data_IF_739672182107
#
_entry.id   IF_739672182107
#
_cell.length_a   1.000
_cell.length_b   1.000
_cell.length_c   1.000
_cell.angle_alpha   90.00
_cell.angle_beta   90.00
_cell.angle_gamma   90.00
#
_symmetry.space_group_name_H-M   'P 1'
#
loop_
_entity.id
_entity.type
_entity.pdbx_description
1 polymer ?
#
# COMPACT_ATOMS: atom_id res chain seq x y z
N UNK A 1 17.42 12.47 -1.62
CA UNK A 1 17.93 11.48 -1.14
C UNK A 1 17.26 10.27 -1.84
N UNK A 2 18.07 9.27 -2.16
CA UNK A 2 16.95 8.44 -3.13
C UNK A 2 16.25 7.54 -1.96
N UNK A 3 14.69 7.60 -2.92
CA UNK A 3 13.43 7.00 -2.24
C UNK A 3 13.64 5.58 -3.22
N UNK A 4 13.43 4.68 -2.32
CA UNK A 4 13.11 3.57 -2.60
C UNK A 4 11.35 3.06 -2.49
N UNK A 5 11.06 3.73 -4.27
CA UNK A 5 9.99 3.57 -4.23
C UNK A 5 9.04 1.79 -4.74
N UNK A 6 7.86 1.82 -4.25
CA UNK A 6 7.31 0.37 -4.43
C UNK A 6 5.64 0.49 -4.64
N UNK A 7 5.58 -1.36 -4.60
CA UNK A 7 4.04 -1.29 -4.92
C UNK A 7 3.28 -1.08 -3.81
N UNK A 8 2.15 -0.90 -2.98
CA UNK A 8 1.05 -0.09 -3.48
C UNK A 8 -0.08 -1.32 -2.96
N UNK A 9 -1.02 -0.85 -2.32
CA UNK A 9 -2.63 -1.59 -2.18
C UNK A 9 -3.19 -0.89 -3.60
N UNK A 10 -3.98 -2.16 -3.83
CA UNK A 10 -5.16 -1.64 -5.26
C UNK A 10 -6.12 -1.60 -4.88
N UNK A 11 -7.17 -0.86 -5.27
CA UNK A 11 -8.33 -0.34 -5.22
C UNK A 11 -9.51 -1.94 -6.26
N UNK A 12 -10.72 -1.82 -5.67
CA UNK A 12 -11.50 -2.75 -6.99
C UNK A 12 -13.58 -2.01 -6.43
N UNK A 13 -14.28 -1.82 -7.59
CA UNK A 13 -15.32 -1.24 -7.70
C UNK A 13 -16.05 -1.31 -6.22
N UNK A 14 -16.88 -0.47 -6.31
CA UNK A 14 -17.48 -0.47 -4.93
C UNK A 14 -18.76 -1.64 -5.05
N UNK A 15 -18.95 -2.39 -3.71
CA UNK A 15 -19.40 -3.59 -3.69
C UNK A 15 -20.92 -3.56 -3.97
N UNK A 16 -21.29 -4.44 -4.76
CA UNK A 16 -22.69 -5.16 -5.23
C UNK A 16 -22.85 -6.63 -4.31
N UNK A 17 -21.71 -6.87 -3.80
CA UNK A 17 -21.93 -7.87 -3.05
C UNK A 17 -21.15 -8.05 -1.44
N UNK A 18 -21.33 -8.88 -0.51
CA UNK A 18 -20.93 -8.21 0.48
C UNK A 18 -19.71 -9.05 1.22
N UNK A 19 -18.97 -9.54 -0.11
CA UNK A 19 -17.91 -10.31 0.29
C UNK A 19 -16.49 -9.91 0.24
N UNK A 20 -15.28 -9.34 0.26
CA UNK A 20 -14.37 -9.11 -0.38
C UNK A 20 -13.15 -10.26 -1.07
N UNK A 21 -12.76 -9.32 -2.42
CA UNK A 21 -12.24 -10.39 -3.51
C UNK A 21 -11.25 -10.93 -2.75
N UNK A 22 -10.35 -12.31 -2.88
CA UNK A 22 -9.29 -12.96 -2.06
C UNK A 22 -8.22 -11.93 -2.43
N UNK A 23 -7.83 -11.34 -1.29
CA UNK A 23 -6.60 -10.79 -0.34
C UNK A 23 -7.05 -9.28 0.12
N UNK A 24 -8.27 -9.16 -0.57
CA UNK A 24 -8.50 -7.48 0.08
C UNK A 24 -9.79 -7.76 1.09
N UNK A 25 -9.93 -6.12 1.53
CA UNK A 25 -9.90 -5.75 2.77
C UNK A 25 -11.47 -5.10 1.95
N UNK A 26 -12.71 -4.92 2.52
CA UNK A 26 -13.80 -4.10 2.60
C UNK A 26 -13.19 -2.48 3.81
N UNK A 27 -13.17 -1.40 2.79
CA UNK A 27 -13.14 -0.29 3.23
C UNK A 27 -14.49 0.30 3.69
N UNK A 28 -15.35 0.46 4.50
CA UNK A 28 -17.03 0.79 4.24
C UNK A 28 -17.14 2.09 4.55
N UNK A 29 -18.37 2.41 3.49
CA UNK A 29 -18.43 3.94 2.91
C UNK A 29 -18.21 5.02 4.51
N UNK A 30 -18.11 5.88 4.65
CA UNK A 30 -17.80 6.91 5.34
C UNK A 30 -17.70 8.66 5.13
N UNK A 31 -17.07 9.47 6.11
CA UNK A 31 -16.98 10.67 6.55
C UNK A 31 -15.68 10.82 7.05
N UNK A 32 -14.34 11.36 6.74
CA UNK A 32 -13.33 11.32 7.53
C UNK A 32 -12.89 13.35 7.17
N UNK A 33 -12.04 13.36 8.04
CA UNK A 33 -10.91 14.52 7.81
C UNK A 33 -9.49 14.01 7.19
N UNK A 34 -9.20 14.41 6.19
CA UNK A 34 -8.13 14.22 5.52
C UNK A 34 -6.93 15.69 5.26
N UNK A 35 -5.65 15.40 5.72
CA UNK A 35 -4.70 15.79 5.83
C UNK A 35 -4.90 16.08 7.20
N UNK A 36 -4.26 17.43 8.03
CA UNK A 36 -3.78 17.70 9.09
C UNK A 36 -3.63 19.36 9.45
N UNK A 37 -3.47 19.84 10.67
CA UNK A 37 -3.52 20.96 10.62
C UNK A 37 -2.00 22.05 11.00
N UNK A 38 -1.73 22.91 9.96
CA UNK A 38 -0.65 23.22 10.04
C UNK A 38 -0.49 24.19 8.58
N UNK A 39 0.93 24.42 7.98
CA UNK A 39 1.44 25.08 7.21
C UNK A 39 2.01 23.81 5.70
N UNK A 40 1.85 22.58 6.28
CA UNK A 40 2.11 21.93 5.48
C UNK A 40 1.81 21.82 4.32
N UNK A 41 2.06 20.80 3.20
CA UNK A 41 0.98 20.70 1.83
C UNK A 41 -0.28 19.99 1.88
N UNK A 42 -0.36 18.96 2.93
CA UNK A 42 -1.38 18.26 3.57
C UNK A 42 -2.48 19.31 4.48
N UNK A 43 -2.87 20.69 3.98
CA UNK A 43 -3.64 21.49 4.88
C UNK A 43 -4.44 22.59 4.26
N UNK A 44 -5.69 22.89 3.93
CA UNK A 44 -6.14 22.73 5.73
C UNK A 44 -6.80 21.11 5.70
N UNK A 45 -6.99 20.95 6.87
CA UNK A 45 -7.81 19.23 7.12
C UNK A 45 -9.33 19.62 6.39
N UNK A 46 -10.01 19.02 6.21
CA UNK A 46 -10.58 18.72 5.17
C UNK A 46 -11.81 17.81 5.12
N UNK A 47 -13.13 17.91 5.32
CA UNK A 47 -14.13 16.69 5.19
C UNK A 47 -13.90 15.80 3.85
N UNK A 48 -14.02 14.47 3.19
CA UNK A 48 -14.19 14.25 2.49
C UNK A 48 -14.91 13.03 3.03
N UNK A 49 -15.61 12.63 1.80
CA UNK A 49 -17.27 11.36 1.77
C UNK A 49 -16.40 10.82 0.73
N UNK A 50 -16.28 9.28 1.18
CA UNK A 50 -16.06 8.11 0.28
C UNK A 50 -17.15 7.07 0.17
N UNK A 51 -17.47 6.97 -0.33
CA UNK A 51 -18.28 5.42 -1.08
C UNK A 51 -17.35 4.25 -0.56
N UNK A 52 -18.11 2.98 -0.37
CA UNK A 52 -16.98 1.86 -0.08
C UNK A 52 -16.61 0.93 -0.87
N UNK A 53 -15.85 0.67 -0.82
CA UNK A 53 -14.39 0.02 -1.81
C UNK A 53 -13.78 -0.84 -1.08
N UNK A 54 -13.48 -1.91 -2.00
CA UNK A 54 -12.29 -2.83 -1.68
C UNK A 54 -10.94 -2.25 -1.75
N UNK A 55 -10.07 -2.69 -0.73
CA UNK A 55 -8.67 -2.15 -0.94
C UNK A 55 -7.88 -3.53 -0.99
N UNK A 56 -6.76 -3.72 -1.53
CA UNK A 56 -5.82 -5.11 -1.55
C UNK A 56 -5.52 -5.22 0.29
N UNK A 57 -5.21 -6.21 1.01
CA UNK A 57 -4.78 -6.24 2.53
C UNK A 57 -3.69 -5.85 2.95
N UNK A 58 -2.76 -5.92 1.60
CA UNK A 58 -1.30 -5.78 1.62
C UNK A 58 -0.25 -5.15 0.45
N UNK A 59 0.91 -4.80 0.11
CA UNK A 59 1.38 -4.35 -0.92
C UNK A 59 1.05 -5.89 -2.01
N UNK A 60 1.27 -5.51 -3.09
CA UNK A 60 1.58 -6.69 -4.21
C UNK A 60 2.91 -6.82 -3.77
N UNK A 61 2.91 -8.43 -4.17
CA UNK A 61 4.71 -9.35 -3.63
C UNK A 61 5.10 -9.70 -4.87
N UNK A 62 6.46 -9.56 -5.45
CA UNK A 62 7.54 -10.48 -5.99
C UNK A 62 6.83 -11.30 -6.62
N UNK A 63 6.08 -12.30 -6.26
CA UNK A 63 5.75 -13.84 -6.65
C UNK A 63 4.21 -13.46 -7.07
N UNK A 64 3.32 -12.01 -6.83
CA UNK A 64 2.09 -12.07 -8.12
C UNK A 64 2.38 -10.80 -9.24
N UNK A 65 3.51 -9.88 -9.10
CA UNK A 65 3.99 -9.18 -9.87
C UNK A 65 4.80 -10.23 -11.53
N UNK A 66 5.22 -11.76 -10.55
CA UNK A 66 5.95 -12.32 -11.49
C UNK A 66 4.95 -13.03 -12.28
N UNK A 67 3.42 -13.54 -11.49
CA UNK A 67 2.61 -13.81 -12.27
C UNK A 67 2.51 -12.72 -13.73
N UNK A 68 2.32 -11.63 -13.59
CA UNK A 68 1.18 -10.88 -14.23
C UNK A 68 2.86 -10.48 -15.56
N UNK A 69 3.48 -10.28 -15.25
CA UNK A 69 5.13 -10.40 -16.47
C UNK A 69 5.10 -11.69 -16.95
N UNK A 70 4.78 -12.92 -16.65
CA UNK A 70 4.56 -14.18 -16.93
C UNK A 70 3.54 -13.96 -17.82
N UNK A 71 2.40 -14.02 -17.59
CA UNK A 71 1.11 -13.98 -18.19
C UNK A 71 1.01 -13.12 -19.38
N UNK A 72 1.54 -11.71 -19.03
CA UNK A 72 1.11 -10.70 -20.08
C UNK A 72 2.61 -10.46 -21.33
N UNK A 73 3.58 -10.82 -20.45
CA UNK A 73 4.88 -10.32 -21.34
C UNK A 73 5.51 -9.23 -20.70
N UNK A 74 4.83 -8.35 -19.86
CA UNK A 74 5.74 -6.90 -19.08
C UNK A 74 6.76 -7.58 -18.79
N UNK A 75 7.96 -6.22 -18.94
CA UNK A 75 8.89 -5.99 -18.06
C UNK A 75 9.12 -6.25 -16.47
N UNK A 76 10.34 -6.98 -16.47
CA UNK A 76 10.32 -6.69 -14.83
C UNK A 76 10.64 -6.03 -14.19
N UNK A 77 10.64 -5.57 -13.27
CA UNK A 77 11.00 -4.23 -12.47
C UNK A 77 12.63 -3.83 -12.75
N UNK A 78 12.69 -3.03 -12.51
CA UNK A 78 14.29 -2.11 -12.73
C UNK A 78 15.50 -3.11 -11.66
N UNK A 79 15.17 -3.49 -10.25
CA UNK A 79 15.92 -4.38 -9.33
C UNK A 79 15.50 -5.44 -9.02
N UNK A 80 14.86 -6.31 -10.14
CA UNK A 80 14.57 -7.85 -10.14
C UNK A 80 15.63 -8.63 -10.04
N UNK A 81 15.97 -9.49 -9.24
CA UNK A 81 16.98 -10.47 -8.51
C UNK A 81 17.91 -9.59 -8.02
N UNK A 82 17.56 -8.46 -7.19
CA UNK A 82 18.87 -7.55 -6.44
C UNK A 82 18.04 -7.98 -5.00
N UNK A 83 19.54 -8.90 -4.47
CA UNK A 83 19.09 -9.55 -2.94
C UNK A 83 19.01 -8.06 -2.24
N UNK A 84 19.96 -6.91 -2.15
CA UNK A 84 19.97 -6.01 -1.65
C UNK A 84 18.89 -5.44 -1.56
N UNK A 85 17.58 -5.38 -2.36
CA UNK A 85 16.23 -5.03 -2.49
C UNK A 85 15.02 -5.44 -2.18
N UNK A 86 15.35 -6.95 -1.80
CA UNK A 86 14.87 -8.46 -1.90
C UNK A 86 13.73 -8.09 -3.31
N UNK A 87 13.88 -7.70 -3.69
CA UNK A 87 13.41 -8.15 -5.00
C UNK A 87 13.36 -9.61 -6.17
N UNK A 88 12.44 -9.84 -6.88
CA UNK A 88 12.55 -11.28 -7.22
C UNK A 88 12.10 -12.33 -6.87
N UNK A 89 12.74 -13.45 -7.59
CA UNK A 89 11.90 -14.98 -7.04
C UNK A 89 12.05 -15.41 -5.85
N UNK A 90 13.45 -15.49 -5.21
CA UNK A 90 14.35 -15.67 -4.09
C UNK A 90 13.54 -14.94 -2.64
N UNK A 91 12.46 -14.10 -3.49
CA UNK A 91 12.10 -13.01 -2.10
C UNK A 91 10.31 -12.89 -2.09
N UNK A 92 10.04 -14.12 -2.70
CA UNK A 92 8.57 -14.42 -3.11
C UNK A 92 7.21 -13.48 -2.11
N UNK A 93 7.26 -13.69 -1.36
CA UNK A 93 6.42 -12.44 -0.35
C UNK A 93 6.66 -11.34 0.73
N UNK A 94 7.90 -10.71 -0.38
CA UNK A 94 8.42 -8.87 -0.27
C UNK A 94 7.31 -8.41 -1.39
N UNK A 95 7.28 -7.02 -1.04
CA UNK A 95 6.70 -6.06 -1.98
C UNK A 95 7.31 -5.97 -3.14
N UNK A 96 6.98 -5.92 -4.55
CA UNK A 96 7.55 -5.39 -5.32
C UNK A 96 8.12 -3.66 -5.53
N UNK A 97 9.65 -3.91 -5.71
CA UNK A 97 10.06 -2.80 -6.00
C UNK A 97 10.75 -2.54 -7.17
N UNK A 98 11.26 -1.14 -7.55
CA UNK A 98 11.62 -0.70 -9.13
C UNK A 98 10.29 -0.72 -10.06
N UNK A 99 9.57 -0.42 -9.58
CA UNK A 99 8.53 -0.30 -10.62
C UNK A 99 7.63 1.55 -10.93
N UNK A 100 7.42 1.75 -11.95
CA UNK A 100 6.90 3.05 -11.70
C UNK A 100 5.19 3.46 -11.76
N UNK A 101 4.76 4.23 -11.73
CA UNK A 101 2.91 4.34 -11.49
C UNK A 101 2.54 4.01 -13.11
N UNK A 102 2.76 4.09 -14.16
CA UNK A 102 2.44 3.81 -15.37
C UNK A 102 2.93 1.54 -15.12
N UNK A 103 3.69 1.21 -14.79
CA UNK A 103 3.48 -0.19 -14.66
C UNK A 103 3.03 -0.90 -13.69
N UNK A 104 2.10 -0.18 -12.38
CA UNK A 104 1.57 -0.10 -11.25
C UNK A 104 -0.03 -0.24 -11.79
N UNK A 105 -0.24 0.85 -12.61
CA UNK A 105 -1.47 0.78 -13.37
C UNK A 105 -1.82 -0.21 -14.13
N UNK A 106 -0.85 -0.42 -14.77
CA UNK A 106 -0.79 -1.44 -15.83
C UNK A 106 -0.73 -2.96 -15.12
N UNK A 107 -0.41 -3.23 -14.29
CA UNK A 107 -0.62 -4.38 -13.19
C UNK A 107 -2.19 -4.61 -12.27
N UNK A 108 -2.59 -3.35 -11.98
CA UNK A 108 -4.02 -3.14 -11.90
C UNK A 108 -5.31 -3.72 -12.63
N UNK A 109 -4.91 -2.83 -13.62
CA UNK A 109 -6.05 -3.21 -14.44
C UNK A 109 -5.90 -4.27 -15.42
N UNK A 110 -4.91 -5.35 -15.10
CA UNK A 110 -4.56 -6.78 -15.97
C UNK A 110 -5.32 -7.90 -14.53
N UNK A 111 -4.70 -7.23 -13.51
CA UNK A 111 -5.48 -7.72 -12.24
C UNK A 111 -7.25 -7.30 -11.79
N UNK A 112 -7.85 -6.62 -12.76
CA UNK A 112 -8.97 -6.63 -12.76
C UNK A 112 -9.26 -5.46 -11.87
N UNK A 113 -8.10 -4.69 -11.13
CA UNK A 113 -8.30 -3.15 -10.66
C UNK A 113 -7.92 -2.24 -10.65
N UNK A 114 -7.70 -0.93 -9.80
CA UNK A 114 -7.26 0.40 -10.03
C UNK A 114 -6.43 0.84 -8.93
N UNK A 115 -5.48 1.71 -9.12
CA UNK A 115 -4.69 2.60 -8.05
C UNK A 115 -5.72 2.67 -7.01
N UNK A 116 -5.54 2.94 -5.52
CA UNK A 116 -6.78 3.92 -4.62
C UNK A 116 -6.38 5.40 -5.37
N UNK A 117 -7.33 6.40 -4.61
CA UNK A 117 -7.09 7.75 -4.47
C UNK A 117 -6.44 7.91 -3.65
N UNK A 118 -5.64 8.73 -3.31
CA UNK A 118 -4.72 9.51 -2.10
C UNK A 118 -6.07 9.50 -0.99
N UNK A 119 -7.32 9.83 -1.13
CA UNK A 119 -8.15 9.68 0.41
C UNK A 119 -8.64 9.07 0.48
N UNK A 120 -8.64 7.83 -0.46
CA UNK A 120 -9.28 6.31 -0.16
C UNK A 120 -7.82 5.43 0.63
N UNK A 121 -6.60 6.08 0.02
CA UNK A 121 -5.87 5.15 1.09
C UNK A 121 -5.81 5.98 2.29
N UNK A 122 -5.75 7.35 2.30
CA UNK A 122 -5.84 8.14 4.03
C UNK A 122 -6.97 7.51 4.72
N UNK A 123 -7.69 7.21 4.39
CA UNK A 123 -8.89 6.83 4.87
C UNK A 123 -8.75 5.35 5.25
N UNK A 124 -8.37 4.36 4.33
CA UNK A 124 -7.86 2.70 4.87
C UNK A 124 -6.55 2.99 5.48
N UNK A 125 -5.70 3.83 5.37
CA UNK A 125 -4.65 4.02 6.33
C UNK A 125 -4.93 4.16 7.96
N UNK A 126 -5.72 5.05 7.81
CA UNK A 126 -6.17 5.82 9.33
C UNK A 126 -7.06 4.82 10.10
N UNK A 127 -7.56 3.90 9.32
CA UNK A 127 -8.04 1.98 10.24
C UNK A 127 -9.36 2.59 10.99
N UNK A 128 -10.00 3.54 10.62
CA UNK A 128 -11.48 3.65 11.59
C UNK A 128 -10.64 4.44 12.66
N UNK A 129 -9.66 4.91 12.77
CA UNK A 129 -9.31 5.80 13.70
C UNK A 129 -9.36 7.60 13.63
N UNK A 130 -10.11 8.38 14.20
CA UNK A 130 -10.15 9.77 14.25
C UNK A 130 -9.37 10.15 15.31
N UNK A 131 -8.62 12.06 14.15
CA UNK A 131 -7.64 12.61 14.64
C UNK A 131 -6.03 11.72 15.30
N UNK A 132 -5.86 10.99 14.83
CA UNK A 132 -4.71 10.00 15.11
C UNK A 132 -3.17 10.59 13.54
N UNK A 133 -1.97 10.47 14.39
CA UNK A 133 -1.57 10.86 13.54
C UNK A 133 -0.39 9.83 12.57
N UNK A 134 -0.64 8.59 13.32
CA UNK A 134 -0.49 7.25 12.37
C UNK A 134 -1.86 6.16 12.61
N UNK A 135 -1.66 5.32 11.45
CA UNK A 135 -2.59 4.25 11.23
C UNK A 135 -2.52 3.31 12.38
N UNK A 136 -1.12 3.32 13.07
CA UNK A 136 -1.32 2.21 14.24
C UNK A 136 -1.84 3.30 15.81
N UNK A 137 -2.15 4.35 15.63
CA UNK A 137 -2.69 5.83 16.61
C UNK A 137 -1.43 6.41 16.46
N UNK A 138 -0.90 6.70 17.91
CA UNK A 138 -0.70 7.71 18.41
C UNK A 138 0.91 7.96 18.37
N UNK A 139 1.53 6.51 17.24
CA UNK A 139 2.97 6.70 17.61
C UNK A 139 3.37 5.16 16.39
N UNK A 140 4.58 5.31 15.86
CA UNK A 140 5.05 4.36 15.38
C UNK A 140 6.43 4.23 15.56
N UNK A 141 6.72 2.29 16.05
CA UNK A 141 8.24 2.20 16.09
C UNK A 141 8.68 0.91 15.74
N UNK A 142 9.76 0.38 15.69
CA UNK A 142 10.16 -0.78 15.02
C UNK A 142 9.36 -2.33 15.53
N UNK A 143 8.16 -2.22 16.33
CA UNK A 143 7.95 -3.34 16.83
C UNK A 143 6.35 -2.88 15.68
N UNK A 144 6.16 -2.22 15.09
CA UNK A 144 4.98 -1.66 14.62
C UNK A 144 4.70 -1.36 13.32
N UNK A 145 6.24 -1.36 12.27
CA UNK A 145 6.39 -0.45 11.28
C UNK A 145 8.04 -0.77 10.51
N UNK A 146 7.94 -1.25 9.32
CA UNK A 146 9.10 -1.09 9.30
C UNK A 146 9.73 0.12 8.17
N UNK A 147 10.46 0.98 9.46
CA UNK A 147 10.68 2.56 9.06
C UNK A 147 12.30 2.37 8.64
N UNK A 148 12.78 2.59 8.19
CA UNK A 148 14.17 2.67 7.85
C UNK A 148 14.90 3.54 8.78
N UNK A 149 15.51 3.14 9.97
CA UNK A 149 16.12 4.22 10.89
C UNK A 149 17.75 4.74 9.88
N UNK A 150 17.69 5.90 9.98
CA UNK A 150 18.18 6.58 9.04
C UNK A 150 20.09 6.08 9.05
N UNK A 151 20.27 5.87 8.19
CA UNK A 151 21.67 5.20 8.03
C UNK A 151 21.56 3.48 7.99
N UNK A 152 20.63 2.77 7.70
CA UNK A 152 20.11 1.45 7.81
C UNK A 152 19.48 1.22 7.06
N UNK A 153 19.59 0.57 5.52
CA UNK A 153 19.45 0.03 4.64
C UNK A 153 19.13 -1.26 4.81
N UNK A 154 18.63 -2.23 5.69
CA UNK A 154 17.75 -3.53 5.19
C UNK A 154 16.87 -3.43 4.54
N UNK A 155 17.06 -4.09 3.17
CA UNK A 155 15.77 -4.01 2.15
C UNK A 155 14.46 -4.58 2.81
N UNK A 156 13.71 -4.49 2.13
CA UNK A 156 11.89 -4.57 2.50
C UNK A 156 11.58 -5.51 3.95
N UNK A 157 10.77 -5.87 3.92
CA UNK A 157 10.52 -6.55 5.40
C UNK A 157 9.16 -7.97 4.11
N UNK A 158 9.19 -9.11 4.71
CA UNK A 158 8.10 -9.79 4.22
C UNK A 158 6.02 -8.95 3.99
N UNK A 159 5.57 -8.89 3.37
CA UNK A 159 4.19 -8.43 3.27
C UNK A 159 3.31 -9.03 4.67
N UNK A 160 2.36 -8.47 5.02
CA UNK A 160 2.16 -8.94 6.41
C UNK A 160 3.28 -9.02 7.70
N UNK A 161 4.12 -8.41 8.06
CA UNK A 161 4.84 -8.50 8.64
C UNK A 161 4.76 -8.09 10.56
N UNK A 162 3.58 -6.96 10.09
CA UNK A 162 3.33 -6.44 11.30
C UNK A 162 1.80 -6.73 11.58
N UNK A 163 1.08 -5.90 12.61
CA UNK A 163 -0.41 -5.94 12.90
C UNK A 163 -1.07 -5.11 11.65
N UNK A 164 -2.35 -5.79 11.28
CA UNK A 164 -2.96 -4.66 10.52
C UNK A 164 -3.63 -3.89 11.75
N UNK A 165 -4.23 -2.94 10.61
CA UNK A 165 -4.84 -1.71 11.30
C UNK A 165 -6.39 -2.15 11.62
N UNK A 166 -7.42 -1.28 12.10
CA UNK A 166 -9.21 -1.78 12.26
C UNK A 166 -9.96 -2.40 10.97
N UNK A 167 -9.36 -2.18 9.80
CA UNK A 167 -10.11 -2.64 9.01
C UNK A 167 -9.34 -4.22 7.92
N UNK A 168 -8.08 -4.27 8.57
CA UNK A 168 -7.41 -5.47 8.03
C UNK A 168 -6.62 -5.21 7.26
N UNK A 169 -6.28 -3.96 6.86
CA UNK A 169 -5.13 -3.28 6.01
C UNK A 169 -4.02 -3.51 6.74
N UNK A 170 -2.25 -4.35 6.28
CA UNK A 170 -0.96 -4.21 7.00
C UNK A 170 -0.62 -3.20 6.27
N UNK A 171 1.05 -3.28 7.18
CA UNK A 171 2.05 -2.63 6.78
C UNK A 171 1.69 -0.84 6.25
N UNK A 172 0.72 -0.33 5.97
CA UNK A 172 0.53 1.05 5.89
C UNK A 172 1.52 2.08 6.46
N UNK A 173 2.36 1.51 6.90
CA UNK A 173 3.76 2.61 7.42
C UNK A 173 4.51 2.07 7.75
N UNK A 174 5.38 2.80 6.48
CA UNK A 174 6.80 1.91 6.25
C UNK A 174 6.91 1.20 5.21
N UNK A 175 7.90 -0.25 5.25
CA UNK A 175 8.18 -0.92 4.39
C UNK A 175 8.54 -0.59 3.01
N UNK A 176 7.86 -0.27 2.33
CA UNK A 176 8.00 0.63 1.08
C UNK A 176 7.20 1.87 0.58
N UNK A 177 7.61 3.27 -0.19
CA UNK A 177 6.71 3.72 -0.90
C UNK A 177 5.43 3.11 -2.02
N UNK A 178 4.64 3.79 -1.52
CA UNK A 178 3.37 3.08 -2.45
C UNK A 178 2.91 4.25 -3.60
N UNK A 179 2.04 4.27 -4.25
CA UNK A 179 1.23 5.51 -5.28
C UNK A 179 -0.25 5.32 -5.26
N UNK A 180 -0.96 6.47 -5.99
CA UNK A 180 -1.79 6.51 -5.78
C UNK A 180 -2.57 7.32 -7.70
#
# INVERSE_FOLDING_TARGET
>A
MHLILGFILLCALPPDNPQPPQGMVLITAGIFTMGKAGDAEDCPPHQISLSAFYLDSSEVTNAQYQEFCTKTGHRLPEFWGMAKFKSGSDFPNHPVVGVSWADAEAYAKWAGKRLPTEAEWEYAARGGLAGKDFPAGDSIGPESASITQAGKTSGSMAVRSFAANGYGAFDMSGNVCEWV
#
